data_IF_096193385717
#
_entry.id   IF_096193385717
#
_cell.length_a   1.000
_cell.length_b   1.000
_cell.length_c   1.000
_cell.angle_alpha   90.00
_cell.angle_beta   90.00
_cell.angle_gamma   90.00
#
_symmetry.space_group_name_H-M   'P 1'
#
loop_
_entity.id
_entity.type
_entity.pdbx_description
1 polymer ?
#
# COMPACT_ATOMS: atom_id res chain seq x y z
N UNK A 1 14.61 -25.47 4.80
CA UNK A 1 14.79 -24.15 5.52
C UNK A 1 14.21 -23.07 4.61
N UNK A 2 13.11 -22.36 5.02
CA UNK A 2 12.36 -21.20 3.89
C UNK A 2 13.38 -20.00 3.18
N UNK A 3 12.94 -20.23 2.25
CA UNK A 3 13.64 -19.35 1.30
C UNK A 3 13.33 -18.15 2.10
N UNK A 4 14.11 -16.65 2.15
CA UNK A 4 14.20 -16.15 3.11
C UNK A 4 13.43 -15.18 1.51
N UNK A 5 12.61 -14.27 2.19
CA UNK A 5 11.65 -13.35 1.73
C UNK A 5 12.47 -12.48 0.86
N UNK A 6 12.00 -12.18 -0.70
CA UNK A 6 12.75 -11.09 -1.58
C UNK A 6 11.73 -10.04 -2.59
N UNK A 7 12.23 -8.94 -2.27
CA UNK A 7 10.79 -8.02 -2.54
C UNK A 7 11.29 -7.88 -4.39
N UNK A 8 10.37 -7.80 -4.92
CA UNK A 8 10.60 -7.98 -6.41
C UNK A 8 9.51 -6.80 -6.99
N UNK A 9 10.18 -5.82 -7.77
CA UNK A 9 9.48 -4.40 -7.87
C UNK A 9 9.64 -4.93 -9.23
N UNK A 10 8.81 -4.03 -10.19
CA UNK A 10 9.42 -3.65 -11.68
C UNK A 10 10.00 -2.47 -11.73
N UNK A 11 11.22 -2.27 -11.49
CA UNK A 11 12.32 -0.99 -11.52
C UNK A 11 12.67 -0.28 -13.11
N UNK A 12 12.10 -1.00 -13.84
CA UNK A 12 12.26 0.10 -15.26
C UNK A 12 13.85 0.09 -15.61
N UNK A 13 13.74 1.14 -15.81
CA UNK A 13 14.84 2.31 -16.12
C UNK A 13 15.36 3.38 -15.31
N UNK A 14 14.62 3.49 -13.96
CA UNK A 14 14.57 3.78 -13.02
C UNK A 14 16.33 3.08 -12.08
N UNK A 15 17.85 3.52 -12.53
CA UNK A 15 18.54 2.76 -11.62
C UNK A 15 19.02 3.32 -10.12
N UNK A 16 18.54 4.26 -9.75
CA UNK A 16 18.49 4.94 -8.14
C UNK A 16 17.24 3.79 -7.83
N UNK A 17 15.85 3.74 -8.19
CA UNK A 17 14.52 2.80 -7.64
C UNK A 17 15.35 1.05 -7.66
N UNK A 18 16.44 0.67 -8.65
CA UNK A 18 17.01 -0.52 -8.64
C UNK A 18 17.84 -0.52 -7.20
N UNK A 19 18.80 0.17 -7.04
CA UNK A 19 19.61 0.22 -5.82
C UNK A 19 18.86 0.03 -4.72
N UNK A 20 17.86 0.71 -4.66
CA UNK A 20 17.08 0.41 -3.61
C UNK A 20 16.50 -0.30 -3.37
N UNK A 21 16.45 -0.79 -3.97
CA UNK A 21 15.28 -2.56 -4.70
C UNK A 21 16.13 -3.45 -3.97
N UNK A 22 17.63 -3.34 -4.08
CA UNK A 22 19.03 -4.51 -4.20
C UNK A 22 19.46 -3.95 -2.38
N UNK A 23 19.27 -2.72 -2.01
CA UNK A 23 19.69 -2.15 -0.67
C UNK A 23 18.62 -3.01 0.58
N UNK A 24 17.13 -2.64 0.16
CA UNK A 24 15.69 -3.03 0.84
C UNK A 24 16.32 -4.73 0.96
N UNK A 25 16.28 -5.46 0.14
CA UNK A 25 16.74 -7.13 -0.42
C UNK A 25 17.66 -7.46 0.67
N UNK A 26 19.16 -6.39 1.13
CA UNK A 26 20.04 -7.20 1.54
C UNK A 26 19.91 -6.21 2.68
N UNK A 27 18.89 -5.67 3.45
CA UNK A 27 18.97 -4.69 4.71
C UNK A 27 18.20 -5.54 6.35
N UNK A 28 18.94 -6.71 6.69
CA UNK A 28 18.93 -7.39 7.68
C UNK A 28 17.43 -6.54 8.46
N UNK A 29 17.40 -5.27 8.90
CA UNK A 29 16.81 -5.05 10.03
C UNK A 29 15.35 -4.73 9.37
N UNK A 30 15.28 -4.38 8.09
CA UNK A 30 13.58 -3.67 7.39
C UNK A 30 13.31 -5.36 7.21
N UNK A 31 13.97 -6.11 6.98
CA UNK A 31 13.28 -7.64 6.70
C UNK A 31 12.94 -7.99 7.73
N UNK A 32 13.72 -7.82 8.75
CA UNK A 32 13.17 -8.29 10.33
C UNK A 32 12.47 -7.41 11.23
N UNK A 33 12.19 -6.81 10.98
CA UNK A 33 10.94 -5.10 11.20
C UNK A 33 9.60 -5.72 10.64
N UNK A 34 9.74 -5.86 8.93
CA UNK A 34 8.18 -7.08 8.42
C UNK A 34 7.81 -8.09 9.00
N UNK A 35 9.05 -8.88 9.45
CA UNK A 35 8.53 -10.14 10.17
C UNK A 35 8.11 -9.91 11.67
N UNK A 36 8.74 -8.82 12.54
CA UNK A 36 8.02 -8.84 13.47
C UNK A 36 6.96 -8.02 13.78
N UNK A 37 6.55 -7.00 12.66
CA UNK A 37 5.04 -6.54 12.15
C UNK A 37 3.82 -7.56 11.95
N UNK A 38 4.65 -8.79 11.43
CA UNK A 38 3.43 -9.23 10.73
C UNK A 38 3.27 -10.99 12.02
N UNK A 39 4.57 -10.70 12.98
CA UNK A 39 3.87 -11.74 14.09
C UNK A 39 2.95 -10.81 14.55
N UNK A 40 3.30 -9.84 15.05
CA UNK A 40 2.08 -8.90 15.78
C UNK A 40 0.69 -8.89 14.98
N UNK A 41 0.39 -8.62 14.20
CA UNK A 41 -0.98 -8.85 13.16
C UNK A 41 -1.34 -10.17 13.14
N UNK A 42 -0.36 -10.74 12.68
CA UNK A 42 -1.27 -12.32 12.31
C UNK A 42 -1.19 -13.41 13.76
N UNK A 43 -0.46 -13.52 14.53
CA UNK A 43 -0.32 -14.84 15.57
C UNK A 43 -1.03 -13.87 16.69
N UNK A 44 -0.49 -12.30 17.15
CA UNK A 44 -1.04 -12.06 18.18
C UNK A 44 -1.92 -11.34 18.34
N UNK A 45 -2.93 -10.65 17.18
CA UNK A 45 -3.71 -10.02 16.68
C UNK A 45 -5.24 -10.69 16.32
N UNK A 46 -4.50 -11.83 15.44
CA UNK A 46 -5.13 -12.88 14.75
C UNK A 46 -5.99 -11.69 13.33
N UNK A 47 -5.01 -10.81 12.51
CA UNK A 47 -5.21 -10.15 11.86
C UNK A 47 -4.81 -10.89 10.69
N UNK A 48 -5.43 -10.18 9.21
CA UNK A 48 -4.59 -9.40 8.08
C UNK A 48 -2.85 -9.63 8.14
N UNK A 49 -2.27 -9.56 7.20
CA UNK A 49 -0.83 -10.10 7.18
C UNK A 49 -0.63 -8.68 6.83
N UNK A 50 0.27 -8.22 7.96
CA UNK A 50 1.07 -6.83 7.64
C UNK A 50 2.63 -6.70 7.55
N UNK A 51 3.27 -8.07 6.85
CA UNK A 51 4.25 -8.14 6.76
C UNK A 51 4.92 -8.59 5.05
N UNK A 52 6.18 -9.17 5.18
CA UNK A 52 6.46 -9.01 3.98
C UNK A 52 5.83 -8.93 2.16
N UNK A 53 4.98 -10.07 2.28
CA UNK A 53 3.49 -10.25 1.66
C UNK A 53 2.91 -8.67 1.38
N UNK A 54 2.27 -8.46 2.10
CA UNK A 54 1.50 -6.91 2.31
C UNK A 54 2.18 -5.87 1.88
N UNK A 55 3.57 -5.51 1.77
CA UNK A 55 4.63 -4.36 1.37
C UNK A 55 4.72 -4.51 0.09
N UNK A 56 4.68 -5.88 -0.38
CA UNK A 56 5.09 -5.86 -1.80
C UNK A 56 4.22 -5.74 -2.64
N UNK A 57 2.64 -5.69 -2.54
CA UNK A 57 1.43 -5.63 -2.93
C UNK A 57 1.64 -4.07 -2.68
N UNK A 58 1.43 -3.57 -1.99
CA UNK A 58 1.46 -1.87 -1.91
C UNK A 58 2.33 -1.29 -2.34
N UNK A 59 3.95 -1.54 -2.11
CA UNK A 59 4.35 -1.64 -3.62
C UNK A 59 4.64 -1.04 -4.92
N UNK A 60 3.93 -2.66 -5.17
CA UNK A 60 3.64 -2.63 -6.65
C UNK A 60 2.64 -1.65 -7.15
N UNK A 61 1.54 -1.74 -5.94
CA UNK A 61 -0.40 -0.92 -6.56
C UNK A 61 0.77 0.61 -6.82
N UNK A 62 1.49 1.05 -5.40
CA UNK A 62 1.91 2.25 -5.48
C UNK A 62 2.27 2.44 -6.99
N UNK A 63 3.93 1.98 -7.44
CA UNK A 63 4.22 1.98 -8.39
C UNK A 63 3.41 2.00 -10.12
N UNK A 64 2.66 1.13 -9.48
CA UNK A 64 1.55 1.12 -11.19
C UNK A 64 1.15 2.70 -10.79
N UNK A 65 0.18 3.28 -10.25
CA UNK A 65 -0.58 3.79 -9.86
C UNK A 65 0.22 5.14 -10.54
N UNK A 66 0.84 5.72 -9.55
CA UNK A 66 2.17 6.59 -9.82
C UNK A 66 2.37 7.11 -11.82
N UNK A 67 2.48 6.03 -12.43
CA UNK A 67 3.41 5.66 -13.60
C UNK A 67 1.92 5.96 -14.40
N UNK A 68 0.61 5.82 -14.16
CA UNK A 68 -0.35 5.51 -14.80
C UNK A 68 -1.28 7.24 -15.03
N UNK A 69 -0.55 8.10 -13.75
CA UNK A 69 -0.87 9.58 -12.95
C UNK A 69 0.36 9.89 -14.19
N UNK A 70 1.19 9.96 -13.77
CA UNK A 70 2.46 10.69 -14.95
C UNK A 70 2.59 10.29 -16.32
N UNK A 71 2.12 9.33 -16.96
CA UNK A 71 1.84 8.82 -17.86
C UNK A 71 0.54 9.57 -18.89
N UNK A 72 -0.49 10.08 -17.76
CA UNK A 72 -1.62 10.88 -17.71
C UNK A 72 -1.06 12.31 -18.07
N UNK A 73 0.02 12.86 -18.24
CA UNK A 73 0.39 14.43 -17.55
C UNK A 73 -0.04 14.65 -16.07
N UNK A 74 -0.03 14.18 -14.77
CA UNK A 74 -0.02 14.43 -13.31
C UNK A 74 1.10 14.68 -13.04
N UNK A 75 1.38 15.85 -12.38
CA UNK A 75 3.16 16.11 -12.00
C UNK A 75 3.27 15.61 -10.70
N UNK A 76 4.28 14.69 -10.28
CA UNK A 76 4.47 14.69 -8.57
C UNK A 76 4.79 15.38 -7.78
N UNK A 77 4.37 15.27 -6.89
CA UNK A 77 4.57 16.79 -6.00
C UNK A 77 6.47 16.98 -5.71
N UNK A 78 7.15 16.08 -5.65
CA UNK A 78 8.80 16.04 -5.96
C UNK A 78 9.10 16.70 -6.96
N UNK A 79 8.29 16.72 -8.03
CA UNK A 79 8.81 17.44 -9.25
C UNK A 79 8.67 18.74 -9.20
N UNK A 80 7.06 19.39 -8.88
CA UNK A 80 6.51 21.11 -9.00
C UNK A 80 7.01 21.60 -8.14
N UNK A 81 7.21 21.20 -6.72
CA UNK A 81 8.10 21.50 -5.43
C UNK A 81 9.12 21.62 -5.51
N UNK A 82 10.14 20.84 -5.86
CA UNK A 82 11.56 20.79 -5.82
C UNK A 82 12.30 20.67 -7.23
N UNK A 83 11.73 20.53 -8.23
CA UNK A 83 12.61 20.67 -9.67
C UNK A 83 12.89 18.78 -9.66
N UNK A 84 12.88 17.94 -8.83
CA UNK A 84 13.00 16.62 -9.14
C UNK A 84 12.87 16.21 -9.90
N UNK A 85 12.63 14.56 -10.41
CA UNK A 85 12.54 13.80 -11.16
C UNK A 85 11.46 12.66 -11.19
N UNK A 86 10.64 12.37 -11.90
CA UNK A 86 9.56 11.35 -11.83
C UNK A 86 10.31 10.02 -11.30
N UNK A 87 11.66 9.58 -11.69
CA UNK A 87 11.72 9.05 -11.12
C UNK A 87 12.12 9.06 -9.29
N UNK A 88 12.25 9.82 -9.09
CA UNK A 88 12.32 10.38 -8.02
C UNK A 88 10.86 9.71 -6.94
N UNK A 89 10.26 10.53 -7.47
CA UNK A 89 8.69 10.30 -7.04
C UNK A 89 8.36 8.38 -6.87
N UNK A 90 9.17 7.69 -7.86
CA UNK A 90 8.95 6.66 -7.54
C UNK A 90 9.94 5.86 -6.38
N UNK A 91 10.97 6.44 -5.97
CA UNK A 91 11.66 6.26 -4.84
C UNK A 91 10.72 6.34 -3.48
N UNK A 92 10.05 7.45 -3.63
CA UNK A 92 9.07 8.42 -2.27
C UNK A 92 8.07 7.72 -2.35
N UNK A 93 7.72 6.56 -3.03
CA UNK A 93 5.76 5.85 -2.90
C UNK A 93 6.43 4.67 -2.98
N UNK A 94 7.61 3.83 -3.76
CA UNK A 94 8.52 2.79 -2.73
C UNK A 94 8.36 2.88 -1.02
N UNK A 95 9.32 3.48 -1.08
CA UNK A 95 10.20 3.28 0.46
C UNK A 95 8.88 4.16 1.29
N UNK A 96 7.71 4.60 1.22
CA UNK A 96 6.96 4.98 1.96
C UNK A 96 5.83 4.20 1.69
N UNK A 97 5.51 3.11 1.01
CA UNK A 97 4.82 1.84 1.03
C UNK A 97 5.90 0.59 1.61
N UNK A 98 7.17 0.33 1.55
CA UNK A 98 7.70 -0.60 2.29
C UNK A 98 7.88 -0.27 3.59
N UNK A 99 7.70 0.92 4.38
CA UNK A 99 8.08 1.59 5.37
C UNK A 99 6.99 2.01 6.26
N UNK A 100 5.46 1.77 5.60
CA UNK A 100 4.43 2.89 6.49
C UNK A 100 3.97 1.75 7.64
N UNK A 101 4.02 0.66 8.07
CA UNK A 101 3.59 -0.37 8.75
C UNK A 101 4.79 -1.12 9.90
N UNK A 102 5.78 -0.51 9.62
CA UNK A 102 6.99 -1.21 10.71
C UNK A 102 6.56 -0.84 12.16
N UNK A 103 6.07 0.13 12.32
CA UNK A 103 5.39 0.69 13.44
C UNK A 103 4.50 -0.42 14.46
N UNK A 104 3.43 -1.42 13.18
CA UNK A 104 3.10 -2.39 13.79
C UNK A 104 4.32 -3.34 14.68
N UNK A 105 5.54 -3.42 14.36
CA UNK A 105 6.44 -4.05 15.60
C UNK A 105 6.38 -3.64 17.00
N UNK A 106 5.66 -2.55 17.33
CA UNK A 106 5.63 -1.74 18.55
C UNK A 106 4.09 -1.87 19.08
N UNK A 107 3.47 -1.58 18.10
CA UNK A 107 1.95 -1.82 18.78
C UNK A 107 0.72 -1.69 17.79
N UNK A 108 -0.22 -1.86 17.64
CA UNK A 108 -1.18 -1.52 16.76
C UNK A 108 -2.24 -0.08 16.47
N UNK A 109 -2.34 0.16 17.46
CA UNK A 109 -2.78 1.90 17.43
C UNK A 109 -1.93 2.36 17.87
N UNK A 110 -1.92 3.40 16.76
CA UNK A 110 -0.85 4.23 16.63
C UNK A 110 0.54 3.95 15.65
N UNK A 111 0.45 3.11 14.93
CA UNK A 111 1.39 2.58 14.37
C UNK A 111 1.91 3.03 13.07
N UNK A 112 1.39 4.12 12.92
CA UNK A 112 1.48 5.07 11.53
C UNK A 112 2.50 6.12 12.04
N UNK A 113 2.41 6.90 13.04
CA UNK A 113 2.96 7.63 14.10
C UNK A 113 4.69 6.55 14.18
N UNK A 114 4.47 5.59 14.71
CA UNK A 114 5.41 4.91 15.89
C UNK A 114 6.07 4.19 14.39
N UNK A 115 6.07 3.95 13.03
CA UNK A 115 6.81 3.98 11.93
C UNK A 115 7.68 5.10 11.70
N UNK A 116 7.34 6.24 11.85
CA UNK A 116 8.32 7.35 11.65
C UNK A 116 9.85 6.94 12.14
N UNK A 117 9.72 7.25 13.47
CA UNK A 117 10.87 7.15 14.03
C UNK A 117 11.86 5.88 13.88
N UNK A 118 11.18 4.39 13.41
CA UNK A 118 11.44 3.83 12.78
C UNK A 118 12.34 3.55 11.64
N UNK A 119 11.52 4.39 11.04
CA UNK A 119 12.13 4.82 9.28
C UNK A 119 12.90 5.75 9.32
N UNK A 120 12.17 6.66 9.81
CA UNK A 120 13.89 8.25 9.30
C UNK A 120 15.04 7.67 9.52
N UNK A 121 15.83 6.67 10.32
CA UNK A 121 17.20 6.35 10.04
C UNK A 121 17.34 5.13 8.86
N UNK A 122 16.41 4.35 8.75
CA UNK A 122 16.57 3.49 7.62
C UNK A 122 16.66 4.20 6.24
N UNK A 123 15.25 5.29 6.07
CA UNK A 123 15.59 6.12 4.99
C UNK A 123 16.71 6.55 4.56
N UNK A 124 17.51 7.07 5.73
CA UNK A 124 18.49 7.46 5.67
C UNK A 124 19.66 6.66 4.96
N UNK A 125 19.95 5.77 5.59
CA UNK A 125 20.76 4.58 5.32
C UNK A 125 20.19 4.31 3.89
N UNK A 126 19.39 3.86 3.60
CA UNK A 126 18.52 3.13 2.36
C UNK A 126 18.88 4.22 0.77
N UNK A 127 19.21 5.48 1.25
CA UNK A 127 19.51 6.96 0.20
C UNK A 127 20.78 7.40 -0.02
N UNK A 128 21.72 7.10 1.42
CA UNK A 128 23.04 7.01 2.08
C UNK A 128 23.88 6.99 0.43
N UNK A 129 24.92 7.81 -0.16
CA UNK A 129 25.25 7.93 -1.56
C UNK A 129 24.61 7.88 -2.90
N UNK A 130 23.62 7.55 -2.78
CA UNK A 130 22.17 7.70 -3.77
C UNK A 130 21.67 9.04 -4.25
N UNK A 131 22.17 10.11 -3.12
CA UNK A 131 21.78 11.71 -3.59
C UNK A 131 22.75 12.35 -2.41
N UNK A 132 22.81 13.53 -3.34
CA UNK A 132 23.06 14.93 -2.27
C UNK A 132 22.53 15.11 -1.21
N UNK A 133 23.05 15.61 -0.01
CA UNK A 133 22.46 15.67 1.85
C UNK A 133 21.32 16.67 1.33
N UNK A 134 20.79 17.63 0.35
CA UNK A 134 19.57 18.41 0.27
C UNK A 134 18.55 17.26 -0.38
N UNK A 135 18.98 17.22 -1.65
CA UNK A 135 17.62 16.32 -2.45
C UNK A 135 17.83 15.10 -1.06
N UNK A 136 18.16 14.63 -0.53
CA UNK A 136 18.15 13.45 0.51
C UNK A 136 17.26 13.70 1.92
N UNK A 137 17.33 14.96 2.25
CA UNK A 137 16.68 15.93 3.07
C UNK A 137 14.93 16.02 2.51
N UNK A 138 14.87 16.52 1.37
CA UNK A 138 13.95 16.43 0.84
C UNK A 138 12.91 15.25 0.80
N UNK A 139 13.65 14.03 0.41
CA UNK A 139 12.66 12.61 -0.17
C UNK A 139 12.89 11.76 1.33
N UNK A 140 13.67 12.00 2.09
CA UNK A 140 13.39 11.43 4.08
C UNK A 140 12.41 12.42 3.99
N UNK A 141 12.04 13.57 4.08
CA UNK A 141 10.36 14.27 4.12
C UNK A 141 9.23 13.66 3.78
N UNK A 142 9.20 13.96 2.84
CA UNK A 142 8.57 13.33 1.39
C UNK A 142 7.82 11.85 2.20
N UNK A 143 8.78 11.00 2.33
CA UNK A 143 8.45 9.33 2.46
C UNK A 143 8.05 9.81 3.74
N UNK A 144 8.58 10.23 5.16
CA UNK A 144 7.82 10.28 6.60
C UNK A 144 6.47 10.65 6.43
N UNK A 145 6.46 11.72 5.78
CA UNK A 145 4.67 12.78 5.32
C UNK A 145 4.13 11.55 4.72
N UNK A 146 4.03 10.90 3.46
CA UNK A 146 3.69 9.67 2.79
C UNK A 146 3.54 8.54 3.96
N UNK A 147 4.31 8.48 5.15
CA UNK A 147 4.27 6.94 6.16
C UNK A 147 2.90 7.91 7.07
N UNK A 148 2.68 8.71 7.48
CA UNK A 148 1.98 9.46 8.65
C UNK A 148 0.82 9.71 7.91
N UNK A 149 0.85 10.17 6.60
CA UNK A 149 -0.70 10.56 5.78
C UNK A 149 -1.33 9.25 5.31
N UNK A 150 -1.00 7.74 6.04
CA UNK A 150 -1.56 6.88 5.21
C UNK A 150 -2.84 6.24 6.76
N UNK A 151 -2.66 7.08 7.91
CA UNK A 151 -3.11 6.09 8.50
C UNK A 151 -5.12 6.75 8.29
N UNK A 152 -5.79 6.36 9.12
CA UNK A 152 -7.30 6.21 9.38
C UNK A 152 -7.43 8.02 9.46
N UNK A 153 -7.91 8.53 8.76
CA UNK A 153 -8.45 10.18 8.61
C UNK A 153 -6.81 11.03 8.78
N UNK A 154 -5.44 10.22 8.23
CA UNK A 154 -5.18 11.26 6.92
C UNK A 154 -5.50 11.50 6.05
N UNK A 155 -4.68 13.06 6.51
CA UNK A 155 -5.01 13.86 5.16
C UNK A 155 -3.73 14.24 4.26
N UNK A 156 -3.15 13.71 3.10
CA UNK A 156 -2.24 13.95 2.30
C UNK A 156 -2.01 14.87 1.74
N UNK A 157 -1.15 15.66 1.34
CA UNK A 157 -0.75 17.02 1.08
C UNK A 157 0.25 16.49 0.52
N UNK A 158 0.61 15.57 -0.41
CA UNK A 158 1.37 15.39 -1.74
C UNK A 158 0.51 14.16 -2.60
N UNK A 159 0.97 14.15 -3.70
CA UNK A 159 0.11 13.32 -4.68
C UNK A 159 0.89 11.73 -4.15
N UNK A 160 1.99 11.83 -3.95
CA UNK A 160 2.97 10.24 -3.51
C UNK A 160 2.18 9.88 -2.03
N UNK A 161 1.75 10.74 -1.00
CA UNK A 161 1.42 10.25 -0.10
C UNK A 161 -0.26 9.80 0.15
N UNK A 162 -0.94 10.36 -1.14
CA UNK A 162 -2.26 10.01 -1.93
C UNK A 162 -2.41 8.78 -2.73
N UNK A 163 -1.23 8.49 -3.48
CA UNK A 163 -0.76 7.39 -3.61
C UNK A 163 -0.81 6.06 -2.63
N UNK A 164 0.02 6.07 -1.92
CA UNK A 164 0.38 5.35 -0.58
C UNK A 164 -0.66 4.80 0.01
N UNK A 165 -1.95 5.97 0.35
CA UNK A 165 -2.76 5.85 1.23
C UNK A 165 -3.66 5.22 0.67
N UNK A 166 -4.12 5.27 -0.81
CA UNK A 166 -4.75 4.33 -1.82
C UNK A 166 -4.64 2.80 -1.81
N UNK A 167 -3.18 2.81 -1.84
CA UNK A 167 -2.38 1.61 -2.51
C UNK A 167 -2.41 0.51 -1.20
N UNK A 168 -2.45 0.85 0.02
CA UNK A 168 -2.80 0.53 1.25
C UNK A 168 -4.43 -0.13 1.48
N UNK A 169 -5.48 0.79 0.88
CA UNK A 169 -6.91 0.15 1.10
C UNK A 169 -6.74 -0.78 -0.03
N UNK A 170 -6.04 -0.91 -1.47
CA UNK A 170 -6.27 -1.97 -2.31
C UNK A 170 -5.42 -2.95 -2.19
N UNK A 171 -4.89 -3.37 -0.71
CA UNK A 171 -4.52 -4.61 -0.52
C UNK A 171 -5.72 -5.98 -0.23
N UNK A 172 -6.99 -5.45 -0.45
CA UNK A 172 -8.12 -6.42 -0.52
C UNK A 172 -8.67 -7.71 -1.15
N UNK A 173 -7.86 -7.63 -1.97
CA UNK A 173 -7.85 -9.03 -2.88
C UNK A 173 -8.05 -10.20 -2.40
N UNK A 174 -8.81 -11.46 -3.44
CA UNK A 174 -8.76 -12.68 -2.64
C UNK A 174 -7.74 -13.61 -2.32
N UNK A 175 -7.43 -14.12 -1.37
CA UNK A 175 -6.10 -14.69 -1.01
C UNK A 175 -5.57 -14.81 0.67
N UNK A 176 -5.82 -13.40 1.09
CA UNK A 176 -5.55 -12.59 2.11
C UNK A 176 -6.76 -13.10 3.69
N UNK A 177 -7.83 -12.72 3.31
CA UNK A 177 -9.11 -12.96 4.08
C UNK A 177 -9.43 -14.22 4.45
N UNK A 178 -8.51 -15.22 3.65
CA UNK A 178 -9.08 -16.31 4.42
C UNK A 178 -8.42 -17.18 5.23
N UNK A 179 -7.76 -16.69 6.03
CA UNK A 179 -7.54 -16.84 7.37
C UNK A 179 -8.44 -16.75 8.48
N UNK A 180 -8.93 -15.23 8.60
CA UNK A 180 -10.02 -15.21 9.46
C UNK A 180 -12.00 -15.95 9.26
N UNK A 181 -11.86 -15.93 8.11
CA UNK A 181 -12.89 -16.72 7.40
C UNK A 181 -12.38 -18.30 7.92
N UNK A 182 -11.80 -19.09 7.74
CA UNK A 182 -11.66 -20.17 8.19
C UNK A 182 -11.21 -20.47 9.26
N UNK A 183 -11.07 -19.46 10.07
CA UNK A 183 -11.37 -19.33 11.49
C UNK A 183 -12.19 -19.25 12.57
N UNK A 184 -13.25 -19.51 11.62
CA UNK A 184 -14.74 -19.56 12.45
C UNK A 184 -15.03 -18.44 12.79
N UNK A 185 -14.58 -17.14 12.96
CA UNK A 185 -14.87 -15.64 13.22
C UNK A 185 -15.71 -15.08 11.64
N UNK A 186 -17.04 -15.22 11.44
CA UNK A 186 -18.17 -14.71 10.59
C UNK A 186 -18.41 -13.37 10.61
N UNK A 187 -17.88 -12.58 10.73
CA UNK A 187 -18.77 -11.15 10.27
C UNK A 187 -18.69 -10.57 9.22
N UNK A 188 -19.16 -9.35 9.56
CA UNK A 188 -19.29 -8.53 7.63
C UNK A 188 -17.97 -8.19 7.31
N UNK A 189 -16.56 -8.07 7.98
CA UNK A 189 -15.68 -7.48 6.88
C UNK A 189 -15.10 -8.81 6.94
N UNK A 190 -15.04 -10.03 7.66
CA UNK A 190 -14.67 -11.76 7.09
C UNK A 190 -15.40 -11.70 5.91
N UNK A 191 -16.56 -11.56 6.13
CA UNK A 191 -17.74 -11.74 4.91
C UNK A 191 -17.54 -10.78 3.54
N UNK A 192 -17.59 -10.01 3.59
CA UNK A 192 -16.94 -8.89 2.62
C UNK A 192 -15.97 -8.57 1.70
N UNK A 193 -14.65 -8.93 2.70
CA UNK A 193 -13.60 -9.31 1.87
C UNK A 193 -13.37 -11.05 1.27
N UNK A 194 -13.91 -11.77 1.63
CA UNK A 194 -14.08 -13.02 1.45
C UNK A 194 -14.91 -12.90 -0.58
N UNK A 195 -15.60 -11.94 -0.42
CA UNK A 195 -16.69 -11.39 -1.84
C UNK A 195 -15.72 -10.49 -3.23
N UNK A 196 -14.37 -10.08 -2.83
CA UNK A 196 -13.28 -10.06 -3.43
C UNK A 196 -12.94 -10.87 -4.19
N UNK A 197 -12.94 -10.87 -6.10
CA UNK A 197 -12.13 -12.19 -6.65
C UNK A 197 -10.82 -11.17 -6.66
N UNK A 198 -10.37 -10.14 -7.16
CA UNK A 198 -9.75 -9.54 -7.49
C UNK A 198 -10.04 -8.22 -7.89
N UNK A 199 -8.70 -7.70 -8.42
CA UNK A 199 -8.22 -6.19 -8.24
C UNK A 199 -7.53 -5.61 -9.64
N UNK A 200 -8.15 -5.04 -10.67
CA UNK A 200 -7.27 -4.62 -11.81
C UNK A 200 -7.29 -3.25 -12.06
N UNK A 201 -5.80 -3.01 -12.02
CA UNK A 201 -5.30 -1.36 -11.91
C UNK A 201 -5.18 -0.82 -13.75
N UNK A 202 -5.90 -0.21 -14.47
CA UNK A 202 -5.91 0.24 -15.67
C UNK A 202 -5.61 1.42 -15.85
N UNK A 203 -5.31 1.87 -17.00
CA UNK A 203 -5.58 3.16 -17.28
C UNK A 203 -7.04 2.86 -17.35
N UNK A 204 -7.33 4.41 -17.15
CA UNK A 204 -9.38 4.97 -17.30
C UNK A 204 -9.73 5.27 -18.42
N UNK A 205 -11.24 5.32 -18.22
CA UNK A 205 -11.52 5.64 -19.63
C UNK A 205 -12.55 7.38 -19.45
N UNK A 206 -12.84 7.76 -18.11
CA UNK A 206 -13.16 8.83 -17.57
C UNK A 206 -11.74 9.77 -17.19
N UNK A 207 -10.95 9.19 -16.34
CA UNK A 207 -9.86 9.55 -15.17
C UNK A 207 -8.88 8.80 -15.85
N UNK A 208 -7.42 9.03 -15.42
CA UNK A 208 -6.20 8.46 -15.65
C UNK A 208 -6.31 6.96 -15.09
N UNK A 209 -6.34 6.55 -14.04
CA UNK A 209 -7.00 5.22 -13.26
C UNK A 209 -8.05 4.81 -13.16
N UNK A 210 -8.19 3.54 -13.43
CA UNK A 210 -9.40 2.90 -12.99
C UNK A 210 -8.84 1.86 -12.13
N UNK A 211 -10.19 1.48 -11.46
CA UNK A 211 -9.76 0.60 -10.39
C UNK A 211 -10.96 -0.95 -10.81
N UNK A 212 -10.47 -1.78 -11.20
CA UNK A 212 -11.68 -2.43 -11.75
C UNK A 212 -11.84 -3.89 -10.36
N UNK A 213 -12.89 -4.00 -9.63
CA UNK A 213 -12.90 -4.66 -8.89
C UNK A 213 -14.09 -6.22 -9.14
N UNK A 214 -13.40 -7.34 -9.71
CA UNK A 214 -14.20 -8.08 -9.66
C UNK A 214 -14.85 -9.18 -8.12
N UNK A 215 -15.84 -9.40 -7.71
CA UNK A 215 -16.11 -9.57 -6.85
C UNK A 215 -17.20 -10.80 -7.23
N UNK A 216 -17.06 -11.86 -6.46
CA UNK A 216 -18.11 -12.89 -6.61
C UNK A 216 -19.23 -13.10 -5.30
N UNK A 217 -19.80 -11.84 -4.82
CA UNK A 217 -20.72 -11.15 -3.88
C UNK A 217 -20.95 -10.19 -3.69
N UNK A 218 -22.17 -9.66 -3.63
CA UNK A 218 -22.57 -8.35 -3.34
C UNK A 218 -22.00 -7.78 -2.20
N UNK A 219 -21.52 -8.71 -1.09
CA UNK A 219 -21.14 -7.78 0.11
C UNK A 219 -19.50 -7.63 0.08
N UNK A 220 -19.03 -7.48 -1.00
CA UNK A 220 -17.41 -7.08 -1.57
C UNK A 220 -18.15 -5.36 -1.89
N UNK A 221 -18.79 -4.96 -2.02
CA UNK A 221 -19.26 -3.23 -2.57
C UNK A 221 -18.97 -2.92 -0.87
N UNK A 222 -19.59 -3.49 0.51
CA UNK A 222 -18.98 -3.65 2.17
C UNK A 222 -17.65 -2.65 2.21
N UNK A 223 -16.25 -3.45 1.36
CA UNK A 223 -14.68 -3.32 1.60
C UNK A 223 -14.85 -1.58 0.81
N UNK A 224 -15.39 -2.10 -0.49
CA UNK A 224 -15.48 -0.72 -0.98
C UNK A 224 -16.12 0.44 -0.53
N UNK A 225 -16.69 0.60 -0.15
CA UNK A 225 -17.37 1.69 0.95
C UNK A 225 -17.17 2.16 1.92
N UNK A 226 -16.42 1.27 3.05
CA UNK A 226 -15.64 1.27 4.15
C UNK A 226 -14.23 1.45 4.51
N UNK A 227 -13.46 1.05 3.16
CA UNK A 227 -11.82 0.82 3.11
C UNK A 227 -11.55 1.84 2.25
N UNK A 228 -11.57 1.36 0.78
CA UNK A 228 -11.25 2.41 -0.48
C UNK A 228 -12.04 3.65 -0.53
N UNK A 229 -13.46 3.86 -0.19
CA UNK A 229 -13.96 4.72 -1.09
C UNK A 229 -13.92 5.88 0.74
N UNK A 230 -13.17 5.50 1.94
CA UNK A 230 -12.54 6.37 2.96
C UNK A 230 -11.51 6.57 2.56
N UNK A 231 -10.34 6.23 2.17
CA UNK A 231 -8.99 6.10 1.74
C UNK A 231 -8.68 6.88 0.81
N UNK A 232 -9.57 7.01 -0.03
CA UNK A 232 -10.07 7.76 -1.44
C UNK A 232 -10.37 9.10 -1.21
N UNK A 233 -11.18 9.61 0.12
CA UNK A 233 -11.69 10.89 0.51
C UNK A 233 -10.78 11.10 1.08
N UNK A 234 -10.66 12.31 0.46
CA UNK A 234 -9.83 13.35 1.43
C UNK A 234 -8.06 12.93 0.68
N UNK A 235 -7.75 12.07 -0.08
CA UNK A 235 -6.36 11.68 -0.76
C UNK A 235 -5.70 12.85 -1.32
N UNK A 236 -6.30 13.42 -2.45
CA UNK A 236 -5.88 14.13 -3.27
C UNK A 236 -5.75 13.05 -4.77
N UNK A 237 -6.63 12.04 -4.80
CA UNK A 237 -6.47 11.19 -5.95
C UNK A 237 -8.05 11.09 -6.41
N UNK A 238 -9.32 11.99 -5.92
CA UNK A 238 -10.57 11.64 -6.24
C UNK A 238 -10.41 12.01 -7.60
N UNK A 239 -10.15 13.35 -8.11
CA UNK A 239 -9.97 13.84 -9.66
C UNK A 239 -9.17 12.41 -10.51
N UNK A 240 -8.75 11.82 -9.98
CA UNK A 240 -7.64 10.92 -10.96
C UNK A 240 -8.08 9.58 -10.98
N UNK A 241 -8.98 9.18 -9.77
CA UNK A 241 -9.38 7.35 -9.70
C UNK A 241 -10.87 7.51 -10.30
N UNK A 242 -11.17 6.61 -11.01
CA UNK A 242 -12.67 5.81 -11.72
C UNK A 242 -12.82 4.52 -10.79
N UNK A 243 -13.75 4.13 -10.00
CA UNK A 243 -14.08 2.52 -9.42
C UNK A 243 -15.19 2.24 -9.81
N UNK A 244 -14.58 0.77 -10.37
CA UNK A 244 -16.22 -0.22 -10.78
C UNK A 244 -15.96 -1.30 -10.28
N UNK A 245 -16.79 -1.61 -9.83
CA UNK A 245 -17.11 -3.06 -9.34
C UNK A 245 -17.78 -3.84 -10.08
N UNK A 246 -18.03 -5.34 -10.15
CA UNK A 246 -18.77 -6.08 -10.99
C UNK A 246 -18.51 -7.53 -10.70
N UNK A 247 -19.99 -8.10 -10.59
CA UNK A 247 -19.24 -9.63 -10.25
C UNK A 247 -19.72 -10.13 -11.65
N UNK A 248 -18.91 -11.06 -12.22
CA UNK A 248 -18.81 -12.46 -12.99
C UNK A 248 -19.57 -13.68 -12.93
N UNK A 249 -20.96 -13.83 -13.84
CA UNK A 249 -21.94 -14.52 -13.72
C UNK A 249 -22.87 -14.65 -11.84
N UNK A 250 -23.25 -15.38 -11.87
CA UNK A 250 -23.93 -15.63 -10.60
C UNK A 250 -23.39 -15.64 -9.90
N UNK A 251 -24.15 -15.14 -8.61
CA UNK A 251 -23.62 -14.48 -7.27
C UNK A 251 -23.21 -15.81 -6.30
N UNK A 252 -21.98 -16.02 -5.59
CA UNK A 252 -21.58 -17.14 -4.68
C UNK A 252 -22.38 -16.47 -3.63
N UNK A 253 -22.96 -17.78 -2.54
CA UNK A 253 -23.17 -18.09 -1.39
C UNK A 253 -22.61 -17.59 -0.16
N UNK A 254 -21.84 -16.75 0.37
CA UNK A 254 -20.61 -16.95 1.16
C UNK A 254 -21.10 -17.50 2.79
N UNK A 255 -22.33 -17.13 3.02
CA UNK A 255 -23.32 -17.29 4.60
C UNK A 255 -24.07 -18.01 4.19
N UNK A 256 -23.90 -19.35 5.01
CA UNK A 256 -24.77 -20.30 4.84
C UNK A 256 -25.99 -20.08 6.14
N UNK A 257 -25.03 -19.65 7.81
CA UNK A 257 -26.13 -19.31 8.71
C UNK A 257 -25.13 -18.60 9.87
N UNK A 258 -25.72 -17.35 10.30
CA UNK A 258 -25.36 -16.59 11.06
C UNK A 258 -26.03 -16.18 12.19
N UNK A 259 -25.63 -16.12 13.05
CA UNK A 259 -26.27 -15.58 14.68
C UNK A 259 -24.95 -15.01 15.62
N UNK A 260 -25.87 -13.74 16.35
CA UNK A 260 -25.27 -13.18 17.04
C UNK A 260 -25.82 -13.47 18.19
#
# INVERSE_FOLDING_TARGET
MNTPFELHLPTRHNPKLQEVVVRLNAHAEVLSLWRVSNVTAVDRLHMSDHGPVHVQIIANIALKILRLLVESGVEPAVVADYGLKNEDAEVVVVLAAVLHDIGMSIHRDDHERYSLFLAAPLIKQLLDGLYEVSVRTVLVSEILHAIIAHRAEGHPLTLEAGIVRVSDALDMAKGRSRIPFEAGSVNIHSVSAAAIEGLDILRGETKPVRLRVRMNNSAGIFQLDQLLKEKLSGSGLEPYVEVEAYIEGEEKKLVRHYRF
#
